data_IF_153536916457
#
_entry.id   IF_153536916457
#
_cell.length_a   1.000
_cell.length_b   1.000
_cell.length_c   1.000
_cell.angle_alpha   90.00
_cell.angle_beta   90.00
_cell.angle_gamma   90.00
#
_symmetry.space_group_name_H-M   'P 1'
#
loop_
_entity.id
_entity.type
_entity.pdbx_description
1 polymer ?
#
# COMPACT_ATOMS: atom_id res chain seq x y z
N UNK A 1 14.96 29.25 -28.24
CA UNK A 1 15.96 29.21 -29.52
C UNK A 1 17.43 28.66 -28.65
N UNK A 2 17.73 27.66 -29.31
CA UNK A 2 18.90 27.39 -28.56
C UNK A 2 19.79 28.22 -28.90
N UNK A 3 20.56 28.52 -27.84
CA UNK A 3 22.26 29.92 -28.15
C UNK A 3 23.01 29.18 -28.87
N UNK A 4 23.35 29.27 -30.29
CA UNK A 4 24.37 29.17 -30.58
C UNK A 4 25.26 29.66 -31.00
N UNK A 5 25.33 30.62 -30.16
CA UNK A 5 26.41 31.84 -30.24
C UNK A 5 27.49 31.80 -29.47
N UNK A 6 27.43 30.80 -28.33
CA UNK A 6 28.45 30.53 -27.45
C UNK A 6 29.22 29.27 -27.40
N UNK A 7 29.03 28.89 -28.91
CA UNK A 7 29.34 27.10 -28.87
C UNK A 7 31.26 27.18 -28.84
N UNK A 8 31.78 28.61 -28.91
CA UNK A 8 33.62 28.63 -29.08
C UNK A 8 34.49 28.22 -27.89
N UNK A 9 33.57 28.35 -26.94
CA UNK A 9 34.41 27.68 -25.44
C UNK A 9 33.88 26.76 -24.77
N UNK A 10 32.82 25.78 -25.07
CA UNK A 10 31.97 24.63 -24.63
C UNK A 10 31.63 25.59 -23.57
N UNK A 11 30.22 24.62 -23.10
CA UNK A 11 29.58 25.05 -21.90
C UNK A 11 30.40 24.08 -20.78
N UNK A 12 29.95 24.86 -19.65
CA UNK A 12 30.17 24.57 -18.57
C UNK A 12 29.32 23.67 -17.88
N UNK A 13 29.57 21.88 -17.87
CA UNK A 13 28.20 21.48 -17.39
C UNK A 13 28.49 21.18 -15.95
N UNK A 14 29.33 21.72 -15.41
CA UNK A 14 29.39 21.40 -13.56
C UNK A 14 29.22 20.25 -13.38
N UNK A 15 30.18 19.77 -14.26
CA UNK A 15 30.29 17.90 -13.67
C UNK A 15 31.29 17.64 -12.31
N UNK A 16 31.89 18.82 -11.86
CA UNK A 16 32.10 18.82 -10.65
C UNK A 16 31.41 18.88 -9.16
N UNK A 17 30.38 19.44 -9.61
CA UNK A 17 29.78 19.97 -8.45
C UNK A 17 28.62 18.45 -8.60
N UNK A 18 28.38 18.04 -7.10
CA UNK A 18 27.35 17.29 -6.70
C UNK A 18 26.04 17.03 -7.14
N UNK A 19 25.22 16.19 -7.20
CA UNK A 19 24.10 16.43 -7.41
C UNK A 19 23.49 17.04 -6.69
N UNK A 20 22.03 17.54 -6.93
CA UNK A 20 21.33 18.78 -5.68
C UNK A 20 20.20 18.10 -5.17
N UNK A 21 19.63 16.99 -6.14
CA UNK A 21 17.97 16.27 -5.81
C UNK A 21 18.83 14.84 -5.10
N UNK A 22 18.02 14.78 -3.96
CA UNK A 22 18.64 13.33 -3.47
C UNK A 22 17.18 12.43 -4.05
N UNK A 23 17.64 11.42 -4.57
CA UNK A 23 16.38 9.77 -4.88
C UNK A 23 16.00 10.08 -4.35
N UNK A 24 14.75 9.86 -4.54
CA UNK A 24 13.43 8.57 -3.05
C UNK A 24 13.67 7.29 -3.83
N UNK A 25 14.17 6.74 -2.95
CA UNK A 25 14.14 5.23 -2.79
C UNK A 25 13.89 3.97 -1.71
N UNK A 26 13.39 3.33 -1.60
CA UNK A 26 12.64 2.40 -0.40
C UNK A 26 13.29 1.35 -1.02
N UNK A 27 13.90 0.03 -0.07
CA UNK A 27 14.81 -1.22 0.02
C UNK A 27 14.14 -1.94 -1.51
N UNK A 28 14.36 -2.61 -2.25
CA UNK A 28 13.82 -3.47 -3.17
C UNK A 28 13.12 -2.53 -4.39
N UNK A 29 13.15 -1.29 -4.18
CA UNK A 29 12.10 -0.73 -5.19
C UNK A 29 12.59 0.20 -6.14
N UNK A 30 14.25 0.12 -5.62
CA UNK A 30 15.21 1.46 -6.91
C UNK A 30 14.80 0.80 -8.11
N UNK A 31 14.28 -0.15 -8.38
CA UNK A 31 14.35 -0.60 -10.24
C UNK A 31 12.80 -0.50 -10.53
N UNK A 32 11.85 0.21 -10.02
CA UNK A 32 10.46 0.67 -10.14
C UNK A 32 10.43 1.93 -11.24
N UNK A 33 9.61 1.83 -12.21
CA UNK A 33 9.26 3.13 -12.77
C UNK A 33 9.24 4.47 -12.14
N UNK A 34 8.89 5.19 -12.69
CA UNK A 34 9.31 6.31 -11.48
C UNK A 34 7.44 6.97 -11.44
N UNK A 35 6.03 6.34 -12.00
CA UNK A 35 5.24 6.63 -11.23
C UNK A 35 5.07 5.56 -10.36
N UNK A 36 5.48 4.81 -9.81
CA UNK A 36 5.66 3.72 -8.90
C UNK A 36 6.31 4.33 -7.87
N UNK A 37 7.38 5.01 -8.02
CA UNK A 37 8.09 5.22 -6.98
C UNK A 37 7.60 6.90 -6.43
N UNK A 38 6.51 7.60 -7.51
CA UNK A 38 5.97 8.50 -7.13
C UNK A 38 4.82 8.48 -6.36
N UNK A 39 4.21 7.41 -6.58
CA UNK A 39 3.01 7.09 -5.58
C UNK A 39 3.61 6.63 -4.14
N UNK A 40 4.80 5.90 -4.37
CA UNK A 40 5.52 5.35 -3.10
C UNK A 40 5.56 6.36 -1.70
N UNK A 41 6.25 7.62 -2.68
CA UNK A 41 6.90 8.73 -2.09
C UNK A 41 5.72 9.56 -1.54
N UNK A 42 4.59 9.11 -1.90
CA UNK A 42 3.76 9.85 -1.25
C UNK A 42 3.04 9.01 0.06
N UNK A 43 3.38 7.91 0.48
CA UNK A 43 2.90 6.92 1.42
C UNK A 43 4.19 7.23 2.05
N UNK A 44 5.25 6.88 1.64
CA UNK A 44 5.99 7.11 2.71
C UNK A 44 6.72 8.21 3.21
N UNK A 45 7.30 8.92 4.05
CA UNK A 45 7.61 10.60 3.73
C UNK A 45 9.35 10.12 3.20
N UNK A 46 9.63 10.71 2.26
CA UNK A 46 11.13 10.80 1.75
C UNK A 46 12.51 10.77 2.57
N UNK A 47 12.15 11.65 3.34
CA UNK A 47 13.17 12.30 4.66
C UNK A 47 13.36 11.08 5.55
N UNK A 48 12.27 10.81 5.79
CA UNK A 48 12.52 9.63 7.52
C UNK A 48 12.22 8.00 6.76
N UNK A 49 11.35 7.69 5.83
CA UNK A 49 11.15 7.09 5.32
C UNK A 49 10.19 6.28 6.20
N UNK A 50 9.36 7.34 7.05
CA UNK A 50 8.46 6.89 7.84
C UNK A 50 6.62 7.15 7.20
N UNK A 51 5.99 6.34 7.77
CA UNK A 51 4.46 6.95 7.61
C UNK A 51 3.38 6.07 8.64
N UNK A 52 2.11 6.83 8.91
CA UNK A 52 1.44 6.60 10.05
C UNK A 52 -0.32 6.59 8.69
N UNK A 53 -0.56 5.22 8.68
CA UNK A 53 -1.43 4.73 8.00
C UNK A 53 -2.45 4.69 8.83
N UNK A 54 -3.90 5.47 8.72
CA UNK A 54 -5.04 5.35 9.42
C UNK A 54 -6.14 4.44 8.38
N UNK A 55 -5.88 3.29 8.53
CA UNK A 55 -6.99 1.71 8.20
C UNK A 55 -7.88 1.82 9.02
N UNK A 56 -9.16 2.31 8.23
CA UNK A 56 -10.46 1.82 8.42
C UNK A 56 -11.28 1.20 7.44
N UNK A 57 -10.53 0.44 6.83
CA UNK A 57 -11.26 -0.77 5.57
C UNK A 57 -11.99 -1.53 6.23
N UNK A 58 -11.98 -2.05 7.30
CA UNK A 58 -12.40 -3.40 8.05
C UNK A 58 -14.05 -3.43 7.93
N UNK A 59 -15.04 -2.36 7.81
CA UNK A 59 -16.30 -2.27 7.76
C UNK A 59 -16.67 -3.58 6.49
N UNK A 60 -15.64 -3.43 5.35
CA UNK A 60 -16.48 -4.21 4.03
C UNK A 60 -16.33 -6.03 4.49
N UNK A 61 -16.23 -6.83 5.57
CA UNK A 61 -16.11 -7.79 6.02
C UNK A 61 -16.86 -7.92 7.60
N UNK A 62 -16.79 -6.80 8.36
CA UNK A 62 -17.32 -6.08 10.07
C UNK A 62 -18.63 -5.59 9.98
N UNK A 63 -18.82 -4.94 8.78
CA UNK A 63 -20.16 -4.22 8.62
C UNK A 63 -19.83 -2.66 9.93
N UNK A 64 -21.12 -2.28 10.30
CA UNK A 64 -20.97 -0.73 11.24
C UNK A 64 -20.63 -1.33 12.81
N UNK A 65 -19.70 -2.24 12.80
CA UNK A 65 -19.37 -2.68 14.38
C UNK A 65 -18.08 -1.75 14.60
N UNK A 66 -17.79 -1.75 16.06
CA UNK A 66 -17.58 -0.75 17.55
C UNK A 66 -16.42 0.42 16.74
N UNK A 67 -16.74 1.57 16.64
CA UNK A 67 -16.12 2.57 16.17
C UNK A 67 -16.00 3.02 14.45
N UNK A 68 -16.77 2.56 13.64
CA UNK A 68 -17.07 2.00 12.17
C UNK A 68 -18.63 2.38 11.95
N UNK A 69 -19.58 2.60 12.88
CA UNK A 69 -20.95 3.00 12.48
C UNK A 69 -21.56 3.95 12.18
N UNK A 70 -19.93 4.80 12.50
CA UNK A 70 -20.50 6.64 11.73
C UNK A 70 -18.84 7.16 11.74
N UNK A 71 -18.53 6.77 10.44
CA UNK A 71 -17.20 7.05 10.07
C UNK A 71 -16.84 8.50 10.05
N UNK A 72 -17.70 9.11 9.12
CA UNK A 72 -17.71 10.54 9.65
C UNK A 72 -17.57 11.72 10.89
N UNK A 73 -18.22 10.55 11.93
CA UNK A 73 -17.89 11.52 13.21
C UNK A 73 -16.59 10.42 14.12
N UNK A 74 -16.74 9.41 13.66
CA UNK A 74 -15.54 8.45 15.03
C UNK A 74 -14.21 8.80 13.99
N UNK A 75 -14.11 8.70 12.70
CA UNK A 75 -12.86 8.32 11.72
C UNK A 75 -12.38 9.49 10.94
N UNK A 76 -13.33 10.44 10.75
CA UNK A 76 -12.77 11.78 9.87
C UNK A 76 -11.55 12.91 10.54
N UNK A 77 -12.41 12.72 11.84
CA UNK A 77 -11.21 13.71 12.84
C UNK A 77 -9.86 13.17 13.01
N UNK A 78 -9.39 12.23 12.94
CA UNK A 78 -8.26 11.30 12.85
C UNK A 78 -7.64 11.82 11.33
N UNK A 79 -8.34 12.39 10.23
CA UNK A 79 -7.45 12.27 8.77
C UNK A 79 -6.26 13.44 9.40
N UNK A 80 -6.70 14.16 9.83
CA UNK A 80 -5.25 15.06 10.05
C UNK A 80 -4.24 14.69 10.92
N UNK A 81 -4.46 13.31 11.66
CA UNK A 81 -3.00 13.08 12.46
C UNK A 81 -2.34 12.07 11.37
N UNK A 82 -3.00 11.28 10.45
CA UNK A 82 -2.71 10.70 9.78
C UNK A 82 -1.30 10.87 8.44
N UNK A 83 -0.66 10.19 8.02
CA UNK A 83 -0.13 10.96 6.50
C UNK A 83 -0.68 9.95 5.77
N UNK A 84 -1.40 9.08 5.75
CA UNK A 84 -1.95 8.00 4.41
C UNK A 84 -3.78 7.91 4.99
N UNK A 85 -4.25 7.53 4.34
CA UNK A 85 -5.54 6.85 4.65
C UNK A 85 -6.02 5.72 3.49
N UNK A 86 -6.34 4.56 4.91
CA UNK A 86 -6.61 3.19 4.14
C UNK A 86 -7.99 2.78 4.04
N UNK A 87 -8.98 2.65 3.05
CA UNK A 87 -10.19 2.27 3.03
C UNK A 87 -10.46 2.20 1.79
N UNK A 88 -12.05 1.59 2.14
CA UNK A 88 -13.14 1.00 0.54
C UNK A 88 -13.40 1.86 0.00
N UNK A 89 -13.25 1.57 -1.19
CA UNK A 89 -13.99 3.10 -2.49
C UNK A 89 -14.92 3.20 -1.81
N UNK A 90 -15.93 2.87 -1.31
CA UNK A 90 -17.46 3.08 -1.05
C UNK A 90 -17.10 4.49 0.16
N UNK A 91 -16.32 3.66 0.86
CA UNK A 91 -15.94 5.23 2.09
C UNK A 91 -15.24 5.93 1.69
N UNK A 92 -14.27 5.59 0.70
CA UNK A 92 -13.73 7.25 0.08
C UNK A 92 -14.62 8.23 -0.64
N UNK A 93 -15.89 7.77 -1.47
CA UNK A 93 -16.20 8.34 -1.88
C UNK A 93 -17.72 9.29 -1.23
N UNK A 94 -17.77 8.30 -0.10
CA UNK A 94 -19.11 8.71 0.92
C UNK A 94 -18.03 10.15 2.03
N UNK A 95 -17.32 9.46 2.27
CA UNK A 95 -16.54 10.05 3.84
C UNK A 95 -15.45 10.96 3.66
N UNK A 96 -14.55 10.50 2.48
CA UNK A 96 -13.29 11.03 2.39
C UNK A 96 -13.39 12.35 1.60
N UNK A 97 -13.35 13.53 2.18
CA UNK A 97 -13.55 14.90 1.75
C UNK A 97 -12.30 14.72 0.58
N UNK A 98 -12.62 14.88 -0.76
CA UNK A 98 -11.13 15.05 -1.84
C UNK A 98 -10.47 15.94 -1.74
N UNK A 99 -10.80 17.10 -1.46
CA UNK A 99 -9.89 18.23 -0.73
C UNK A 99 -8.85 18.14 0.43
N UNK A 100 -8.81 17.06 1.03
CA UNK A 100 -8.02 16.77 2.10
C UNK A 100 -6.80 16.13 1.69
N UNK A 101 -6.19 16.32 0.18
CA UNK A 101 -4.84 16.10 -0.29
C UNK A 101 -4.32 14.80 0.05
N UNK A 102 -5.23 13.91 1.21
CA UNK A 102 -4.55 12.99 1.58
C UNK A 102 -4.02 11.61 0.90
N UNK A 103 -3.06 11.12 0.66
CA UNK A 103 -2.77 9.88 -0.02
C UNK A 103 -3.48 8.49 0.46
N UNK A 104 -4.32 7.99 -0.43
CA UNK A 104 -4.65 6.88 -0.85
C UNK A 104 -4.32 5.52 -0.77
N UNK A 105 -4.87 4.58 0.05
CA UNK A 105 -4.81 3.02 0.03
C UNK A 105 -5.83 1.99 -0.13
N UNK A 106 -6.26 1.90 -1.73
CA UNK A 106 -7.56 1.73 -1.56
C UNK A 106 -7.72 -0.03 -1.44
N UNK A 107 -8.81 -0.56 -0.42
CA UNK A 107 -8.59 -2.07 -0.18
C UNK A 107 -9.52 -2.43 -1.68
N UNK A 108 -8.68 -3.82 -2.06
CA UNK A 108 -8.62 -4.24 -3.56
C UNK A 108 -9.14 -5.69 -3.41
N UNK A 109 -8.70 -6.36 -2.40
CA UNK A 109 -9.98 -7.86 -1.83
C UNK A 109 -10.87 -7.73 -0.82
N UNK A 110 -11.92 -8.34 -1.04
CA UNK A 110 -13.37 -8.73 -0.22
C UNK A 110 -14.18 -9.59 -0.65
N UNK A 111 -15.14 -9.79 -0.60
CA UNK A 111 -16.47 -10.12 -0.89
C UNK A 111 -16.70 -11.61 -0.06
N UNK A 112 -16.52 -11.32 1.05
CA UNK A 112 -16.58 -12.43 2.45
C UNK A 112 -17.19 -11.64 3.52
N UNK A 113 -17.46 -11.65 4.45
CA UNK A 113 -18.43 -11.39 5.66
C UNK A 113 -18.25 -12.38 6.81
N UNK A 114 -18.04 -11.27 8.53
CA UNK A 114 -17.67 -12.42 9.25
C UNK A 114 -18.32 -13.44 9.61
N UNK A 115 -19.66 -13.85 8.92
CA UNK A 115 -20.24 -14.90 9.54
C UNK A 115 -20.07 -16.07 8.18
N UNK A 116 -18.66 -15.74 7.32
CA UNK A 116 -18.26 -16.84 6.75
C UNK A 116 -16.89 -17.12 7.22
N UNK A 117 -16.10 -18.00 6.18
CA UNK A 117 -15.01 -17.78 6.34
C UNK A 117 -13.95 -16.93 6.03
N UNK A 118 -13.57 -15.96 6.63
CA UNK A 118 -12.46 -14.64 6.04
C UNK A 118 -11.54 -14.82 5.04
N UNK A 119 -10.88 -16.19 4.99
CA UNK A 119 -9.74 -15.97 4.30
C UNK A 119 -10.29 -16.50 2.80
N UNK A 120 -11.76 -16.77 2.36
CA UNK A 120 -11.97 -16.59 1.31
C UNK A 120 -12.23 -14.83 0.38
N UNK A 121 -11.53 -14.15 0.39
CA UNK A 121 -11.41 -13.06 -0.54
C UNK A 121 -11.03 -13.71 -1.71
N UNK A 122 -12.02 -12.54 -3.05
CA UNK A 122 -11.56 -12.22 -4.09
C UNK A 122 -10.96 -10.95 -4.20
N UNK A 123 -10.55 -10.70 -5.30
CA UNK A 123 -10.45 -9.22 -6.00
C UNK A 123 -11.63 -8.19 -6.01
N UNK A 124 -11.81 -7.58 -5.26
CA UNK A 124 -13.11 -6.53 -5.58
C UNK A 124 -13.18 -5.40 -6.27
N UNK A 125 -12.01 -5.09 -6.29
CA UNK A 125 -11.49 -3.70 -7.42
C UNK A 125 -10.51 -4.11 -8.52
N UNK A 126 -11.13 -3.44 -9.41
CA UNK A 126 -10.53 -3.11 -10.36
C UNK A 126 -8.82 -2.03 -10.47
N UNK A 127 -8.19 -2.31 -11.46
CA UNK A 127 -7.10 -1.69 -11.39
C UNK A 127 -7.00 -0.03 -12.06
N UNK A 128 -8.06 -0.18 -13.10
CA UNK A 128 -8.74 0.89 -13.63
C UNK A 128 -9.66 1.60 -12.64
N UNK A 129 -10.48 1.42 -12.04
CA UNK A 129 -10.84 1.92 -10.81
C UNK A 129 -9.96 2.43 -9.89
N UNK A 130 -8.78 1.72 -9.35
CA UNK A 130 -7.99 2.55 -8.44
C UNK A 130 -7.42 3.35 -9.01
N UNK A 131 -7.12 3.52 -10.22
CA UNK A 131 -5.75 4.40 -11.27
C UNK A 131 -7.25 5.81 -11.04
N UNK A 132 -8.30 5.62 -11.54
CA UNK A 132 -9.50 6.82 -11.50
C UNK A 132 -9.39 7.49 -10.10
N UNK A 133 -9.78 6.91 -9.39
CA UNK A 133 -9.92 7.15 -8.07
C UNK A 133 -8.09 7.88 -7.45
N UNK A 134 -7.68 8.23 -8.28
CA UNK A 134 -6.35 8.78 -8.05
C UNK A 134 -5.52 7.95 -6.33
N UNK A 135 -5.75 6.68 -6.33
CA UNK A 135 -5.17 5.91 -5.14
C UNK A 135 -3.42 5.81 -5.38
N UNK A 136 -2.80 5.77 -4.52
CA UNK A 136 -1.12 6.08 -4.24
C UNK A 136 -1.12 4.41 -4.04
N UNK A 137 -1.72 3.17 -3.64
CA UNK A 137 -1.81 1.94 -3.46
C UNK A 137 -3.20 1.30 -3.54
N UNK A 138 -2.87 -0.29 -4.44
CA UNK A 138 -4.24 -0.64 -3.93
C UNK A 138 -3.66 -2.22 -2.37
N UNK A 139 -4.77 -2.50 -1.86
CA UNK A 139 -4.34 -3.45 -0.82
C UNK A 139 -5.25 -4.94 -0.72
N UNK A 140 -4.55 -5.52 -0.40
CA UNK A 140 -5.79 -6.85 -0.40
C UNK A 140 -4.42 -7.83 0.80
N UNK A 141 -5.71 -9.10 1.17
CA UNK A 141 -5.21 -9.67 2.45
C UNK A 141 -4.49 -11.15 1.61
N UNK A 142 -3.27 -11.32 2.62
CA UNK A 142 -2.74 -12.95 2.49
C UNK A 142 -2.91 -13.39 3.69
N UNK A 143 -3.55 -14.67 3.98
CA UNK A 143 -4.40 -15.66 4.64
C UNK A 143 -3.02 -16.97 4.81
N UNK A 144 -2.30 -16.76 5.52
CA UNK A 144 -1.29 -18.49 5.53
C UNK A 144 -2.01 -19.17 6.43
N UNK A 145 -1.92 -20.04 5.87
CA UNK A 145 -1.98 -21.69 7.06
C UNK A 145 -3.87 -21.46 6.64
N UNK A 146 -4.43 -21.16 6.20
CA UNK A 146 -5.73 -20.87 6.09
C UNK A 146 -6.31 -21.87 4.96
N UNK A 147 -7.95 -21.79 5.13
CA UNK A 147 -8.65 -23.09 3.70
C UNK A 147 -7.87 -22.08 2.25
N UNK A 148 -8.25 -20.82 2.63
CA UNK A 148 -8.05 -20.44 0.98
C UNK A 148 -6.83 -19.63 1.07
N UNK A 149 -6.01 -20.06 1.53
CA UNK A 149 -4.24 -19.48 1.40
C UNK A 149 -3.92 -19.34 -0.17
N UNK A 150 -4.10 -20.42 -0.57
CA UNK A 150 -3.43 -20.55 -2.46
C UNK A 150 -4.45 -19.09 -3.06
N UNK A 151 -5.54 -18.76 -2.76
CA UNK A 151 -6.50 -18.13 -3.47
C UNK A 151 -6.16 -16.91 -3.02
N UNK A 152 -5.73 -16.54 -1.66
CA UNK A 152 -5.09 -15.21 -1.27
C UNK A 152 -4.11 -14.70 -1.52
N UNK A 153 -3.01 -15.64 -1.83
CA UNK A 153 -2.03 -15.30 -2.91
C UNK A 153 -2.47 -14.97 -4.30
N UNK A 154 -3.02 -15.76 -4.86
CA UNK A 154 -3.23 -15.33 -6.51
C UNK A 154 -3.87 -14.22 -6.50
N UNK A 155 -4.79 -13.24 -5.39
CA UNK A 155 -5.49 -11.95 -5.71
C UNK A 155 -4.01 -10.99 -5.53
N UNK A 156 -2.78 -11.76 -4.66
CA UNK A 156 -1.78 -10.72 -4.48
C UNK A 156 -0.89 -10.45 -6.00
N UNK A 157 -0.75 -11.93 -5.99
CA UNK A 157 -0.16 -11.88 -7.88
C UNK A 157 -0.67 -11.32 -8.95
N UNK A 158 -2.19 -11.13 -9.24
CA UNK A 158 -3.00 -10.53 -10.28
C UNK A 158 -3.11 -8.78 -9.76
N UNK A 159 -2.63 -8.39 -8.63
CA UNK A 159 -2.85 -7.13 -8.12
C UNK A 159 -1.92 -6.25 -8.39
N UNK A 160 -0.13 -7.30 -8.06
CA UNK A 160 1.07 -6.98 -8.43
C UNK A 160 1.22 -6.86 -10.07
N UNK A 161 0.76 -7.80 -11.02
CA UNK A 161 0.74 -7.56 -12.50
C UNK A 161 -0.24 -6.95 -12.80
N UNK A 162 -1.23 -6.52 -12.41
CA UNK A 162 -1.77 -5.30 -13.14
C UNK A 162 -1.33 -4.07 -12.54
N UNK A 163 -0.67 -4.03 -11.12
CA UNK A 163 -0.32 -2.73 -10.77
C UNK A 163 1.01 -2.36 -11.52
N UNK A 164 1.51 -3.06 -12.11
CA UNK A 164 2.82 -2.99 -12.77
C UNK A 164 2.69 -2.36 -14.23
N UNK A 165 1.45 -2.78 -14.47
CA UNK A 165 0.71 -2.28 -15.93
C UNK A 165 1.12 -0.53 -16.08
N UNK A 166 0.78 -0.10 -14.51
CA UNK A 166 -0.12 1.21 -14.39
C UNK A 166 1.16 2.17 -13.11
N UNK A 167 1.98 1.58 -12.99
CA UNK A 167 2.88 2.44 -11.94
C UNK A 167 1.80 2.12 -10.35
N UNK A 168 1.34 1.47 -10.70
CA UNK A 168 0.56 0.81 -8.92
C UNK A 168 0.88 0.22 -8.42
N UNK A 169 1.45 0.54 -7.11
CA UNK A 169 1.79 -0.37 -5.87
C UNK A 169 0.97 -1.13 -5.35
N UNK A 170 1.21 -2.38 -4.98
CA UNK A 170 0.52 -3.18 -4.62
C UNK A 170 0.62 -3.66 -2.91
N UNK A 171 0.11 -3.39 -2.08
CA UNK A 171 0.24 -3.79 -0.37
C UNK A 171 -0.32 -5.16 0.00
N UNK A 172 0.23 -5.94 0.17
CA UNK A 172 0.15 -7.33 0.87
C UNK A 172 -0.16 -7.02 2.97
N UNK A 173 -1.48 -7.28 2.91
CA UNK A 173 -1.55 -6.93 4.64
C UNK A 173 -1.92 -8.77 5.21
N UNK A 174 -0.70 -9.23 5.64
CA UNK A 174 -0.48 -10.42 6.13
C UNK A 174 -1.82 -11.04 7.40
N UNK A 175 -2.20 -11.71 7.14
CA UNK A 175 -2.64 -13.02 8.40
C UNK A 175 -2.41 -14.11 8.39
N UNK A 176 -2.55 -14.63 9.56
CA UNK A 176 -2.40 -15.81 9.71
C UNK A 176 -3.12 -16.69 9.70
N UNK A 177 -4.02 -17.84 9.39
CA UNK A 177 -5.12 -18.99 10.02
C UNK A 177 -5.68 -18.64 11.66
N UNK A 178 -6.87 -19.03 11.34
CA UNK A 178 -7.35 -18.46 12.85
C UNK A 178 -7.31 -19.70 13.79
N UNK A 179 -6.48 -20.51 13.35
CA UNK A 179 -6.18 -21.14 14.61
C UNK A 179 -4.57 -21.13 14.71
N UNK A 180 -3.95 -20.24 13.96
CA UNK A 180 -2.74 -20.40 14.53
C UNK A 180 -1.99 -18.84 15.40
N UNK A 181 -1.28 -19.07 16.19
CA UNK A 181 -0.24 -18.10 17.34
C UNK A 181 0.12 -17.40 16.62
N UNK A 182 -0.11 -15.59 16.66
CA UNK A 182 0.64 -14.76 16.32
C UNK A 182 1.88 -14.61 16.68
N UNK A 183 2.47 -14.88 15.89
CA UNK A 183 4.01 -15.20 16.17
C UNK A 183 5.16 -15.05 14.81
N UNK A 184 6.27 -14.79 15.47
CA UNK A 184 7.60 -14.06 14.34
C UNK A 184 7.73 -15.17 13.07
N UNK A 185 7.70 -16.76 13.72
CA UNK A 185 7.47 -17.47 12.39
C UNK A 185 6.69 -17.04 11.44
N UNK A 186 5.39 -17.53 11.79
CA UNK A 186 4.25 -17.40 10.76
C UNK A 186 4.29 -15.86 9.97
N UNK A 187 4.72 -14.68 10.76
CA UNK A 187 4.98 -13.29 10.19
C UNK A 187 6.52 -13.45 8.75
N UNK A 188 6.84 -13.92 9.67
CA UNK A 188 8.29 -14.14 8.75
C UNK A 188 7.95 -14.74 7.38
N UNK A 189 7.01 -16.08 7.43
CA UNK A 189 6.43 -16.71 6.60
C UNK A 189 5.78 -15.87 5.58
N UNK A 190 4.66 -15.69 5.96
CA UNK A 190 3.62 -14.96 5.48
C UNK A 190 4.26 -13.17 4.99
N UNK A 191 5.44 -12.78 5.40
CA UNK A 191 5.94 -11.62 4.97
C UNK A 191 7.02 -11.91 3.52
N UNK A 192 7.77 -13.14 4.18
CA UNK A 192 8.64 -13.74 2.85
C UNK A 192 7.40 -13.72 1.55
N UNK A 193 6.45 -14.75 1.66
CA UNK A 193 5.63 -14.92 0.40
C UNK A 193 5.09 -13.93 0.02
N UNK A 194 4.93 -12.93 0.01
CA UNK A 194 4.08 -11.74 -0.28
C UNK A 194 5.21 -10.95 -1.09
N UNK A 195 6.53 -10.39 -0.57
CA UNK A 195 7.82 -9.82 -1.36
C UNK A 195 8.19 -10.96 -2.40
N UNK A 196 8.26 -12.02 -2.03
CA UNK A 196 8.68 -13.15 -3.28
C UNK A 196 7.53 -13.19 -4.40
N UNK A 197 6.15 -12.84 -3.93
CA UNK A 197 5.62 -12.66 -5.07
C UNK A 197 5.12 -11.04 -5.80
N UNK A 198 6.28 -10.31 -5.31
CA UNK A 198 6.46 -8.98 -5.87
C UNK A 198 5.14 -7.83 -5.01
N UNK A 199 4.57 -7.96 -3.77
CA UNK A 199 4.27 -6.67 -3.23
C UNK A 199 5.28 -5.73 -2.83
N UNK A 200 4.97 -4.48 -3.34
CA UNK A 200 6.13 -3.32 -3.05
C UNK A 200 5.83 -3.01 -1.91
N UNK A 201 4.53 -3.00 -0.91
CA UNK A 201 4.35 -2.89 0.56
C UNK A 201 4.07 -3.98 1.00
N UNK A 202 4.23 -4.39 2.61
CA UNK A 202 3.62 -5.38 3.49
C UNK A 202 3.53 -4.68 4.42
N UNK A 203 2.27 -5.24 4.98
CA UNK A 203 2.05 -4.50 6.32
C UNK A 203 1.52 -5.75 6.76
N UNK A 204 2.58 -5.90 7.83
CA UNK A 204 2.30 -6.84 9.17
C UNK A 204 1.71 -6.89 10.61
N UNK A 205 1.81 -7.85 11.23
CA UNK A 205 1.68 -7.50 12.49
C UNK A 205 2.71 -7.29 13.31
N UNK A 206 3.01 -5.95 14.32
CA UNK A 206 3.80 -5.92 15.19
C UNK A 206 3.98 -7.76 16.37
N UNK A 207 5.11 -8.24 16.48
CA UNK A 207 5.49 -9.32 17.67
C UNK A 207 6.53 -8.36 18.55
N UNK A 208 6.04 -9.11 19.85
CA UNK A 208 7.09 -8.48 20.91
C UNK A 208 8.61 -9.16 20.85
N UNK A 209 8.45 -10.35 20.59
CA UNK A 209 9.55 -10.98 20.52
C UNK A 209 10.07 -10.96 18.49
N UNK A 210 11.15 -11.10 18.37
CA UNK A 210 11.78 -11.41 16.98
C UNK A 210 11.16 -10.07 15.63
N UNK A 211 10.62 -9.43 16.01
CA UNK A 211 10.04 -8.61 14.85
C UNK A 211 11.29 -8.32 13.83
N UNK A 212 12.21 -7.60 14.70
CA UNK A 212 13.59 -7.19 13.93
C UNK A 212 13.61 -8.38 12.19
N UNK A 213 13.35 -9.43 12.66
CA UNK A 213 13.66 -10.87 11.97
C UNK A 213 12.49 -10.54 10.72
N UNK A 214 11.40 -9.81 10.82
CA UNK A 214 10.34 -9.89 10.18
C UNK A 214 10.59 -9.18 8.97
N UNK A 215 11.04 -8.10 9.33
CA UNK A 215 11.33 -6.80 8.43
C UNK A 215 12.64 -6.57 7.73
#
# INVERSE_FOLDING_TARGET
>A
MADLDDIKDGKDFRTDQPQQNIPFTLKGCGALDWGMQSRLSRIFNPKTGNTVMLAFDHGYFQGPTTGLERIDINIAPLFEHADVLMCTRGILRSVVPPATNKPVVLRASGANSILAELSNEAVALSMDDAVRLNSCAVAAQVYIGSEYEHQSIKNIIQLVDAGMKVGMPTMAVTGVGKDMVRDQRYFSLATRIAAEMGAQIIKTYYVEKGFERIV
#
